data_IF_261068208327
#
_entry.id   IF_261068208327
#
_cell.length_a   1.000
_cell.length_b   1.000
_cell.length_c   1.000
_cell.angle_alpha   90.00
_cell.angle_beta   90.00
_cell.angle_gamma   90.00
#
_symmetry.space_group_name_H-M   'P 1'
#
loop_
_entity.id
_entity.type
_entity.pdbx_description
1 polymer ?
#
# COMPACT_ATOMS: atom_id res chain seq x y z
N UNK A 1 18.44 -11.02 -10.83
CA UNK A 1 18.89 -9.82 -9.88
C UNK A 1 19.18 -10.43 -8.96
N UNK A 2 20.55 -9.02 -8.59
CA UNK A 2 21.37 -9.79 -7.41
C UNK A 2 20.80 -10.66 -5.91
N UNK A 3 20.43 -11.55 -5.83
CA UNK A 3 19.88 -12.50 -4.22
C UNK A 3 20.13 -11.19 -3.21
N UNK A 4 18.84 -10.54 -2.92
CA UNK A 4 18.80 -10.25 -1.75
C UNK A 4 18.83 -10.63 -0.45
N UNK A 5 19.26 -10.96 0.63
CA UNK A 5 19.50 -11.50 1.61
C UNK A 5 17.93 -11.21 2.49
N UNK A 6 17.98 -12.58 3.49
CA UNK A 6 16.93 -12.49 4.23
C UNK A 6 16.42 -11.06 4.95
N UNK A 7 17.14 -10.49 5.49
CA UNK A 7 17.19 -9.29 6.03
C UNK A 7 16.75 -8.14 5.23
N UNK A 8 17.41 -7.98 3.85
CA UNK A 8 17.12 -7.02 3.09
C UNK A 8 15.59 -7.42 2.42
N UNK A 9 15.44 -8.47 2.23
CA UNK A 9 14.03 -8.71 1.95
C UNK A 9 13.16 -8.81 2.66
N UNK A 10 13.20 -9.05 4.09
CA UNK A 10 12.53 -8.18 5.54
C UNK A 10 12.31 -6.79 5.68
N UNK A 11 13.15 -6.15 5.31
CA UNK A 11 13.38 -4.53 5.46
C UNK A 11 12.08 -4.43 4.05
N UNK A 12 12.15 -4.62 2.98
CA UNK A 12 11.75 -4.39 1.90
C UNK A 12 10.39 -4.43 1.99
N UNK A 13 9.53 -5.47 2.37
CA UNK A 13 8.58 -6.06 3.01
C UNK A 13 7.97 -5.46 4.08
N UNK A 14 8.90 -4.62 4.75
CA UNK A 14 7.94 -3.85 5.87
C UNK A 14 7.77 -2.59 5.24
N UNK A 15 8.42 -2.21 4.53
CA UNK A 15 8.53 -0.69 3.74
C UNK A 15 7.42 -0.85 3.09
N UNK A 16 7.13 -2.22 1.99
CA UNK A 16 6.04 -2.01 1.11
C UNK A 16 4.85 -2.32 2.03
N UNK A 17 4.69 -2.81 3.10
CA UNK A 17 3.48 -2.82 3.96
C UNK A 17 3.53 -1.31 4.41
N UNK A 18 4.21 -0.24 4.94
CA UNK A 18 4.16 0.79 5.14
C UNK A 18 3.93 1.53 4.53
N UNK A 19 3.49 1.56 2.81
CA UNK A 19 3.25 2.18 1.63
C UNK A 19 1.56 2.03 1.83
N UNK A 20 1.58 0.29 1.99
CA UNK A 20 0.38 0.46 1.99
C UNK A 20 -0.71 0.62 2.95
N UNK A 21 0.03 0.83 3.49
CA UNK A 21 -1.20 1.76 4.92
C UNK A 21 -0.89 2.97 4.63
N UNK A 22 0.00 3.58 4.18
CA UNK A 22 0.09 5.08 3.75
C UNK A 22 -1.28 5.45 2.65
N UNK A 23 -1.03 4.62 1.78
CA UNK A 23 -1.99 4.33 0.11
C UNK A 23 -3.51 3.89 0.73
N UNK A 24 -4.21 3.09 2.09
CA UNK A 24 -5.25 3.40 2.46
C UNK A 24 -5.03 4.89 3.14
N UNK A 25 -4.78 4.79 4.13
CA UNK A 25 -4.98 5.93 4.66
C UNK A 25 -5.17 7.15 3.76
N UNK A 26 -4.14 7.39 2.78
CA UNK A 26 -4.69 8.49 2.15
C UNK A 26 -5.91 8.67 1.31
N UNK A 27 -6.04 7.22 0.30
CA UNK A 27 -7.42 7.15 -0.41
C UNK A 27 -8.26 6.65 0.63
N UNK A 28 -8.33 6.17 1.55
CA UNK A 28 -9.80 5.66 2.14
C UNK A 28 -9.93 6.66 3.19
N UNK A 29 -9.20 6.88 4.14
CA UNK A 29 -9.00 7.91 5.47
C UNK A 29 -9.10 8.93 5.43
N UNK A 30 -8.45 9.57 4.70
CA UNK A 30 -8.22 11.28 4.18
C UNK A 30 -9.21 11.93 3.65
N UNK A 31 -10.56 10.98 2.62
CA UNK A 31 -11.43 11.73 2.21
C UNK A 31 -12.61 12.03 3.12
N UNK A 32 -12.78 11.58 4.20
CA UNK A 32 -13.61 11.63 5.64
C UNK A 32 -13.64 13.21 6.11
N UNK A 33 -11.86 13.46 5.71
CA UNK A 33 -11.49 14.88 6.25
C UNK A 33 -11.21 15.92 5.70
N UNK A 34 -10.80 15.68 4.56
CA UNK A 34 -10.68 16.95 3.28
C UNK A 34 -11.72 17.54 2.73
N UNK A 35 -13.17 16.76 2.91
CA UNK A 35 -14.80 17.46 2.70
C UNK A 35 -14.42 17.64 0.97
N UNK A 36 -14.38 16.59 0.37
CA UNK A 36 -14.38 16.36 -0.97
C UNK A 36 -15.82 17.11 -1.98
N UNK A 37 -15.35 18.06 -2.88
CA UNK A 37 -16.60 18.78 -3.61
C UNK A 37 -17.37 18.12 -4.29
N UNK A 38 -17.04 16.41 -4.49
CA UNK A 38 -18.53 15.65 -4.79
C UNK A 38 -17.87 14.10 -4.72
N UNK A 39 -19.09 13.43 -4.90
CA UNK A 39 -18.84 12.30 -4.78
C UNK A 39 -18.12 11.53 -5.18
N UNK A 40 -18.36 11.75 -6.82
CA UNK A 40 -17.05 10.81 -8.12
C UNK A 40 -15.62 11.26 -7.37
N UNK A 41 -15.59 12.26 -6.76
CA UNK A 41 -13.58 12.20 -6.48
C UNK A 41 -13.53 11.49 -4.82
N UNK A 42 -14.59 11.29 -4.13
CA UNK A 42 -14.66 10.30 -3.15
C UNK A 42 -14.38 8.91 -3.66
N UNK A 43 -14.86 8.52 -4.59
CA UNK A 43 -15.18 7.34 -5.08
C UNK A 43 -13.52 7.13 -6.01
N UNK A 44 -12.93 8.13 -6.59
CA UNK A 44 -11.37 7.94 -7.40
C UNK A 44 -10.94 7.87 -6.13
N UNK A 45 -10.70 8.49 -5.05
CA UNK A 45 -9.54 8.47 -4.07
C UNK A 45 -9.74 7.03 -3.50
N UNK A 46 -10.94 6.47 -3.01
CA UNK A 46 -11.18 5.12 -2.64
C UNK A 46 -10.53 3.92 -3.37
N UNK A 47 -10.76 4.06 -4.79
CA UNK A 47 -10.26 2.98 -5.86
C UNK A 47 -9.29 3.30 -5.81
N UNK A 48 -8.44 4.48 -5.86
CA UNK A 48 -6.83 4.49 -6.05
C UNK A 48 -6.37 3.99 -4.99
N UNK A 49 -6.93 4.46 -4.02
CA UNK A 49 -6.21 4.16 -2.61
C UNK A 49 -6.39 2.52 -1.75
N UNK A 50 -7.74 1.91 -2.44
CA UNK A 50 -7.57 0.59 -2.36
C UNK A 50 -6.98 -0.65 -3.21
N UNK A 51 -6.64 0.15 -4.79
CA UNK A 51 -5.71 -0.35 -5.36
C UNK A 51 -4.47 -0.24 -5.28
N UNK A 52 -4.17 0.61 -4.79
CA UNK A 52 -2.60 0.68 -4.46
C UNK A 52 -2.23 0.15 -3.34
N UNK A 53 -2.99 0.09 -2.16
CA UNK A 53 -3.03 -0.59 -1.08
C UNK A 53 -2.95 -1.67 -1.04
N UNK A 54 -3.67 -2.49 -1.73
CA UNK A 54 -3.43 -3.80 -2.58
C UNK A 54 -2.45 -4.47 -2.51
N UNK A 55 -1.71 -3.79 -4.09
CA UNK A 55 -0.90 -4.09 -4.42
C UNK A 55 0.43 -3.98 -3.72
N UNK A 56 0.85 -3.12 -3.21
CA UNK A 56 1.82 -2.82 -2.34
C UNK A 56 1.93 -3.82 -1.11
N UNK A 57 0.64 -4.03 -0.86
CA UNK A 57 0.45 -5.22 0.54
C UNK A 57 0.58 -6.31 -0.32
N UNK A 58 0.25 -6.54 -1.33
CA UNK A 58 0.91 -8.04 -2.06
C UNK A 58 1.59 -8.28 -2.60
N UNK A 59 2.87 -7.03 -2.89
CA UNK A 59 3.96 -7.28 -2.75
C UNK A 59 4.90 -7.43 -1.69
N UNK A 60 4.10 -6.41 -0.59
CA UNK A 60 4.97 -6.96 0.92
C UNK A 60 4.67 -8.83 1.19
N UNK A 61 3.38 -9.18 1.16
CA UNK A 61 3.29 -10.28 0.87
C UNK A 61 4.11 -11.62 0.46
N UNK A 62 4.89 -11.29 -1.00
CA UNK A 62 5.47 -11.66 -1.86
C UNK A 62 6.95 -12.31 -1.24
N UNK A 63 6.97 -10.83 -1.11
CA UNK A 63 8.43 -10.75 -0.44
C UNK A 63 8.72 -11.62 0.92
N UNK A 64 7.98 -11.26 1.46
CA UNK A 64 7.60 -12.44 3.16
C UNK A 64 7.84 -13.83 2.91
N UNK A 65 7.02 -14.01 1.75
CA UNK A 65 7.43 -15.52 1.02
C UNK A 65 8.67 -16.02 0.89
N UNK A 66 9.22 -15.40 0.15
CA UNK A 66 11.00 -15.50 -0.49
C UNK A 66 11.79 -15.49 0.64
N UNK A 67 11.70 -14.63 2.06
CA UNK A 67 12.33 -14.66 2.87
C UNK A 67 12.16 -16.19 3.47
N UNK A 68 11.42 -17.01 3.54
CA UNK A 68 10.93 -18.49 4.15
C UNK A 68 11.82 -19.75 3.06
#
# INVERSE_FOLDING_TARGET
MRELNQGQLKALSEFANMIAAAWFSAGVISPFFTKPESFSEVLKFLSVGLVMAWATLSWSLTLLKEEK
#
